data_IF_013872000476
#
_entry.id   IF_013872000476
#
_cell.length_a   1.000
_cell.length_b   1.000
_cell.length_c   1.000
_cell.angle_alpha   90.00
_cell.angle_beta   90.00
_cell.angle_gamma   90.00
#
_symmetry.space_group_name_H-M   'P 1'
#
loop_
_entity.id
_entity.type
_entity.pdbx_description
1 polymer ?
#
# COMPACT_ATOMS: atom_id res chain seq x y z
N UNK A 1 -3.73 3.51 22.86
CA UNK A 1 -4.59 2.58 21.64
C UNK A 1 -5.99 2.73 22.37
N UNK A 2 -7.06 2.82 21.80
CA UNK A 2 -8.57 2.90 22.17
C UNK A 2 -9.08 1.65 22.92
N UNK A 3 -9.89 1.19 23.72
CA UNK A 3 -10.65 0.22 24.13
C UNK A 3 -11.48 0.45 24.90
N UNK A 4 -12.86 -0.50 24.93
CA UNK A 4 -14.04 -0.56 25.62
C UNK A 4 -13.60 -0.80 27.05
N UNK A 5 -13.91 -0.09 27.79
CA UNK A 5 -13.83 0.31 29.42
C UNK A 5 -14.64 -1.18 30.21
N UNK A 6 -15.47 -1.44 29.35
CA UNK A 6 -16.47 -3.04 29.99
C UNK A 6 -15.14 -4.36 29.96
N UNK A 7 -15.32 -4.26 28.57
CA UNK A 7 -14.43 -5.86 28.13
C UNK A 7 -13.23 -5.85 28.75
N UNK A 8 -12.40 -4.59 28.32
CA UNK A 8 -11.38 -4.35 27.70
C UNK A 8 -10.87 -4.52 26.00
N UNK A 9 -11.64 -4.90 25.42
CA UNK A 9 -11.32 -5.54 24.00
C UNK A 9 -10.47 -3.75 23.44
N UNK A 10 -9.54 -3.96 22.45
CA UNK A 10 -9.18 -2.89 22.23
C UNK A 10 -9.38 -2.73 20.62
N UNK A 11 -9.59 -1.52 20.61
CA UNK A 11 -10.45 -0.29 19.02
C UNK A 11 -8.91 -0.04 18.54
N UNK A 12 -9.21 -0.07 17.21
CA UNK A 12 -8.22 0.23 16.32
C UNK A 12 -8.27 -0.57 15.43
N UNK A 13 -7.21 -1.05 14.11
CA UNK A 13 -6.78 -1.73 12.99
C UNK A 13 -6.48 -3.32 13.83
N UNK A 14 -7.52 -3.96 13.52
CA UNK A 14 -6.81 -5.17 14.16
C UNK A 14 -6.49 -6.53 12.74
N UNK A 15 -5.20 -7.69 13.36
CA UNK A 15 -5.59 -8.52 12.12
C UNK A 15 -6.99 -9.04 11.99
N UNK A 16 -6.83 -9.80 10.26
CA UNK A 16 -8.10 -10.43 9.77
C UNK A 16 -7.86 -11.74 9.98
N UNK A 17 -8.83 -12.74 10.59
CA UNK A 17 -8.58 -14.01 10.62
C UNK A 17 -8.02 -14.92 9.30
N UNK A 18 -7.27 -15.23 9.22
CA UNK A 18 -7.28 -16.73 7.99
C UNK A 18 -5.95 -15.64 7.05
N UNK A 19 -5.47 -15.14 7.05
CA UNK A 19 -4.17 -14.43 6.21
C UNK A 19 -2.98 -14.79 7.14
N UNK A 20 -2.78 -15.51 8.09
CA UNK A 20 -1.64 -16.24 9.12
C UNK A 20 -1.93 -17.46 9.51
N UNK A 21 -1.22 -18.48 9.43
CA UNK A 21 -1.32 -19.61 10.91
C UNK A 21 -1.93 -19.18 11.58
N UNK A 22 -2.94 -19.46 12.15
CA UNK A 22 -3.31 -19.45 13.30
C UNK A 22 -2.65 -20.19 14.69
N UNK A 23 -1.50 -20.66 14.59
CA UNK A 23 -0.44 -21.19 15.66
C UNK A 23 0.64 -20.34 15.51
N UNK A 24 0.95 -20.00 15.12
CA UNK A 24 1.77 -19.00 14.40
C UNK A 24 2.05 -17.87 15.33
N UNK A 25 2.95 -17.17 15.49
CA UNK A 25 3.19 -15.82 16.63
C UNK A 25 3.67 -14.82 15.61
N UNK A 26 3.83 -15.29 14.11
CA UNK A 26 4.40 -14.28 13.09
C UNK A 26 3.28 -14.15 11.88
N UNK A 27 3.44 -12.74 11.60
CA UNK A 27 2.70 -12.31 10.46
C UNK A 27 3.06 -13.46 9.00
N UNK A 28 2.77 -13.88 8.49
CA UNK A 28 2.56 -14.17 6.78
C UNK A 28 4.18 -14.18 6.56
N UNK A 29 5.18 -15.10 6.42
CA UNK A 29 6.28 -14.66 5.73
C UNK A 29 6.86 -15.56 4.66
N UNK A 30 7.04 -14.70 3.34
CA UNK A 30 7.60 -15.65 2.18
C UNK A 30 8.42 -16.55 2.06
N UNK A 31 9.37 -16.79 3.26
CA UNK A 31 10.53 -17.42 3.39
C UNK A 31 9.94 -18.23 4.41
N UNK A 32 9.06 -18.26 5.09
CA UNK A 32 8.57 -19.61 6.24
C UNK A 32 7.03 -20.03 6.25
N UNK A 33 6.85 -21.00 5.05
CA UNK A 33 5.97 -21.94 5.06
C UNK A 33 5.11 -22.47 6.03
N UNK A 34 5.94 -22.51 7.54
CA UNK A 34 4.94 -22.65 8.63
C UNK A 34 4.30 -21.38 9.35
N UNK A 35 4.46 -20.30 8.85
CA UNK A 35 3.56 -18.92 8.98
C UNK A 35 2.31 -18.26 8.36
N UNK A 36 2.01 -19.98 6.90
CA UNK A 36 1.24 -19.47 6.07
C UNK A 36 -0.19 -20.07 6.79
N UNK A 37 -1.63 -19.52 6.29
CA UNK A 37 -2.53 -19.98 6.75
C UNK A 37 -3.50 -21.37 5.70
N UNK A 38 -3.92 -22.61 5.78
CA UNK A 38 -4.36 -23.77 5.02
C UNK A 38 -4.87 -22.80 4.07
N UNK A 39 -5.52 -22.42 4.01
CA UNK A 39 -6.45 -21.72 3.01
C UNK A 39 -6.13 -20.02 2.79
N UNK A 40 -6.07 -19.70 1.96
CA UNK A 40 -5.61 -18.15 1.58
C UNK A 40 -6.92 -17.70 1.01
N UNK A 41 -7.47 -16.48 1.52
CA UNK A 41 -8.23 -15.73 1.81
C UNK A 41 -8.32 -14.50 0.21
N UNK A 42 -9.52 -14.73 -0.53
CA UNK A 42 -8.85 -13.90 -2.01
C UNK A 42 -8.56 -11.85 -1.92
N UNK A 43 -7.43 -11.88 -3.01
CA UNK A 43 -6.82 -10.44 -2.44
C UNK A 43 -7.93 -9.54 -2.95
N UNK A 44 -8.57 -8.37 -2.46
CA UNK A 44 -9.22 -7.15 -2.80
C UNK A 44 -8.75 -6.83 -4.36
N UNK A 45 -6.95 -6.35 -4.33
CA UNK A 45 -6.84 -5.98 -5.02
C UNK A 45 -5.42 -6.53 -6.13
N UNK A 46 -4.50 -7.34 -6.00
CA UNK A 46 -4.06 -7.72 -6.73
C UNK A 46 -3.96 -9.17 -7.70
N UNK A 47 -4.63 -9.71 -7.50
CA UNK A 47 -5.80 -10.66 -8.36
C UNK A 47 -7.08 -10.69 -8.63
N UNK A 48 -7.27 -10.58 -10.08
CA UNK A 48 -8.47 -10.56 -10.56
C UNK A 48 -9.09 -12.29 -11.25
N UNK A 49 -8.77 -13.28 -10.59
CA UNK A 49 -9.50 -14.11 -10.90
C UNK A 49 -10.46 -14.92 -10.18
N UNK A 50 -11.09 -15.52 -11.40
CA UNK A 50 -12.40 -16.27 -10.41
C UNK A 50 -12.42 -17.26 -8.70
N UNK A 51 -13.44 -17.07 -8.45
CA UNK A 51 -13.09 -17.87 -6.93
C UNK A 51 -12.65 -19.31 -6.82
N UNK A 52 -12.98 -19.79 -7.93
CA UNK A 52 -12.98 -21.40 -8.07
C UNK A 52 -11.46 -21.58 -8.19
N UNK A 53 -10.49 -20.36 -8.82
CA UNK A 53 -8.97 -20.37 -8.94
C UNK A 53 -8.33 -20.00 -8.15
N UNK A 54 -9.20 -19.92 -6.26
CA UNK A 54 -8.32 -19.80 -5.41
C UNK A 54 -7.56 -20.66 -4.94
N UNK A 55 -8.07 -21.95 -4.37
CA UNK A 55 -7.36 -22.83 -4.71
C UNK A 55 -6.03 -23.40 -4.99
N UNK A 56 -5.78 -22.73 -5.81
CA UNK A 56 -4.34 -22.91 -6.71
C UNK A 56 -3.09 -22.10 -5.56
N UNK A 57 -3.59 -21.26 -4.83
CA UNK A 57 -3.26 -20.57 -3.57
C UNK A 57 -2.90 -20.90 -2.40
N UNK A 58 -3.54 -22.38 -2.31
CA UNK A 58 -3.08 -23.02 -1.19
C UNK A 58 -1.89 -23.55 -1.37
N UNK A 59 -1.13 -23.73 0.18
CA UNK A 59 0.13 -24.26 0.00
C UNK A 59 1.08 -23.81 -0.53
N UNK A 60 0.91 -22.65 -1.59
CA UNK A 60 1.97 -22.17 -1.91
C UNK A 60 2.25 -20.52 -1.36
N UNK A 61 3.16 -19.77 -1.80
CA UNK A 61 3.68 -18.13 -1.39
C UNK A 61 2.44 -16.92 -2.29
N UNK A 62 2.09 -16.29 -1.34
CA UNK A 62 0.90 -15.30 -1.97
C UNK A 62 1.52 -13.90 -2.04
N UNK A 63 2.75 -14.35 -3.21
CA UNK A 63 3.54 -13.43 -3.40
C UNK A 63 3.08 -11.96 -4.03
N UNK A 64 3.59 -11.10 -4.42
CA UNK A 64 3.07 -9.84 -4.74
C UNK A 64 3.07 -9.36 -5.90
N UNK A 65 4.30 -10.26 -6.91
CA UNK A 65 4.48 -10.85 -8.40
C UNK A 65 3.87 -11.95 -8.94
N UNK A 66 3.17 -12.45 -8.19
CA UNK A 66 2.19 -14.00 -8.42
C UNK A 66 2.75 -15.04 -7.70
N UNK A 67 2.14 -15.92 -8.29
CA UNK A 67 2.20 -17.47 -7.51
C UNK A 67 3.63 -17.85 -6.88
N UNK A 68 4.27 -18.22 -5.76
CA UNK A 68 5.27 -18.31 -5.41
C UNK A 68 6.46 -17.75 -5.94
N UNK A 69 6.44 -16.45 -6.38
CA UNK A 69 6.92 -15.48 -6.76
C UNK A 69 7.77 -14.49 -5.40
N UNK A 70 9.00 -14.58 -5.26
CA UNK A 70 9.66 -13.90 -4.09
C UNK A 70 11.19 -12.98 -4.83
N UNK A 71 10.58 -12.33 -5.53
CA UNK A 71 11.13 -11.44 -6.00
C UNK A 71 11.63 -10.37 -4.75
N UNK A 72 10.98 -10.15 -3.78
CA UNK A 72 12.33 -10.01 -2.15
C UNK A 72 12.72 -10.52 -1.40
N UNK A 73 13.79 -10.79 -0.94
CA UNK A 73 14.55 -11.56 -0.18
C UNK A 73 13.63 -11.74 1.14
N UNK A 74 12.64 -10.49 1.99
CA UNK A 74 11.99 -10.82 2.95
C UNK A 74 10.73 -10.51 2.29
N UNK A 75 9.49 -11.23 1.72
CA UNK A 75 8.18 -10.51 1.77
C UNK A 75 6.59 -10.74 3.19
N UNK A 76 6.38 -9.90 3.55
CA UNK A 76 5.10 -10.10 4.23
C UNK A 76 3.97 -9.97 3.67
N UNK A 77 2.85 -10.56 4.14
CA UNK A 77 1.51 -10.04 3.87
C UNK A 77 0.43 -10.79 4.68
N UNK A 78 -0.37 -9.45 5.36
CA UNK A 78 -1.55 -9.52 6.26
C UNK A 78 -2.16 -8.68 5.68
N UNK A 79 -3.88 -8.82 6.27
CA UNK A 79 -4.91 -7.57 6.25
C UNK A 79 -5.39 -7.14 7.78
N UNK A 80 -5.46 -6.08 7.76
CA UNK A 80 -6.08 -5.15 8.67
C UNK A 80 -7.59 -4.92 8.64
N UNK A 81 -8.37 -4.87 9.44
CA UNK A 81 -9.89 -4.19 9.36
C UNK A 81 -10.02 -3.26 10.38
N UNK A 82 -11.31 -2.41 10.74
CA UNK A 82 -11.06 -1.51 11.73
C UNK A 82 -12.74 -2.39 12.42
N UNK A 83 -13.35 -3.43 11.83
CA UNK A 83 -14.64 -4.09 12.26
C UNK A 83 -14.88 -4.09 13.64
N UNK A 84 -14.00 -3.96 14.89
CA UNK A 84 -14.24 -4.13 15.75
C UNK A 84 -14.06 -3.23 16.73
N UNK A 85 -13.61 -2.01 16.08
CA UNK A 85 -13.58 -0.95 17.05
C UNK A 85 -14.92 -0.21 17.24
N UNK A 86 -15.11 -0.07 18.93
CA UNK A 86 -16.46 0.24 19.14
C UNK A 86 -16.76 2.04 19.25
N UNK A 87 -15.88 2.82 19.06
CA UNK A 87 -15.74 4.01 19.32
C UNK A 87 -17.17 4.63 18.50
N UNK A 88 -17.23 4.64 17.31
CA UNK A 88 -18.30 5.35 16.97
C UNK A 88 -19.33 4.61 16.54
N UNK A 89 -19.87 3.34 17.40
CA UNK A 89 -20.82 2.66 17.55
C UNK A 89 -21.73 3.39 18.81
N UNK A 90 -21.06 4.18 19.60
CA UNK A 90 -21.63 4.53 20.76
C UNK A 90 -22.06 6.18 20.70
N UNK A 91 -22.85 6.07 21.72
CA UNK A 91 -23.55 7.87 21.44
C UNK A 91 -22.02 8.98 21.59
N UNK A 92 -22.18 9.94 20.70
CA UNK A 92 -23.01 10.52 20.02
C UNK A 92 -23.68 9.92 18.82
N UNK A 93 -22.63 9.46 18.36
CA UNK A 93 -22.48 8.96 16.90
C UNK A 93 -23.36 8.30 16.27
N UNK A 94 -23.30 6.76 17.34
CA UNK A 94 -24.34 5.48 16.50
C UNK A 94 -24.23 5.06 15.12
N UNK A 95 -22.65 5.50 15.03
CA UNK A 95 -22.27 5.03 13.25
C UNK A 95 -21.96 3.47 13.23
N UNK A 96 -22.50 3.05 12.16
CA UNK A 96 -22.27 1.35 11.83
C UNK A 96 -22.09 1.44 10.17
N UNK A 97 -20.73 0.97 9.80
CA UNK A 97 -20.37 1.21 8.45
C UNK A 97 -21.28 0.42 7.24
N UNK A 98 -21.67 -0.85 7.98
CA UNK A 98 -22.38 -2.14 7.04
C UNK A 98 -23.73 -1.64 7.74
N UNK A 99 -25.17 -1.35 7.30
CA UNK A 99 -26.81 -1.05 7.30
C UNK A 99 -27.07 -2.12 7.60
N UNK A 100 -26.65 -3.41 7.37
CA UNK A 100 -27.53 -4.90 7.25
C UNK A 100 -26.72 -5.41 8.71
N UNK A 101 -25.47 -4.75 9.22
CA UNK A 101 -25.27 -5.67 10.34
C UNK A 101 -24.72 -4.77 10.88
N UNK A 102 -24.93 -4.43 12.69
CA UNK A 102 -24.96 -3.72 13.74
C UNK A 102 -23.42 -3.97 14.56
N UNK A 103 -23.04 -4.98 14.14
CA UNK A 103 -22.23 -5.62 14.83
C UNK A 103 -20.74 -5.04 14.51
N UNK A 104 -20.73 -4.79 13.41
CA UNK A 104 -19.51 -3.79 12.17
C UNK A 104 -19.30 -2.67 13.30
N UNK A 105 -17.98 -2.33 13.44
CA UNK A 105 -18.00 -0.62 14.06
C UNK A 105 -16.86 -0.60 13.23
N UNK A 106 -16.01 0.53 14.15
CA UNK A 106 -15.14 1.49 13.07
C UNK A 106 -15.75 1.93 11.74
N UNK A 107 -15.14 2.68 10.92
CA UNK A 107 -14.94 3.49 9.61
C UNK A 107 -15.26 2.42 8.09
N UNK A 108 -15.25 0.97 8.48
CA UNK A 108 -14.96 -0.12 7.38
C UNK A 108 -14.32 0.07 6.59
N UNK A 109 -12.87 0.37 7.36
CA UNK A 109 -11.72 -0.15 6.47
C UNK A 109 -11.02 -1.23 5.92
N UNK A 110 -10.70 -1.45 5.42
CA UNK A 110 -9.78 -3.20 5.34
C UNK A 110 -8.38 -2.24 4.42
N UNK A 111 -7.29 -2.63 5.41
CA UNK A 111 -6.01 -2.55 4.30
C UNK A 111 -5.28 -3.91 4.56
N UNK A 112 -4.50 -4.09 3.00
CA UNK A 112 -3.81 -4.95 2.66
C UNK A 112 -2.58 -4.88 2.88
N UNK A 113 -1.73 -5.09 3.64
CA UNK A 113 -0.46 -4.87 4.01
C UNK A 113 0.94 -5.63 3.64
N UNK A 114 1.39 -4.86 2.43
CA UNK A 114 3.14 -6.23 2.09
C UNK A 114 4.20 -5.15 2.68
N UNK A 115 5.00 -5.64 3.19
CA UNK A 115 6.62 -5.14 3.94
C UNK A 115 7.46 -6.04 2.71
N UNK A 116 8.55 -5.16 1.83
CA UNK A 116 9.05 -6.42 1.26
C UNK A 116 11.05 -5.46 2.20
N UNK A 117 11.85 -6.42 1.83
CA UNK A 117 13.31 -6.09 2.47
C UNK A 117 14.04 -6.87 0.59
N UNK A 118 15.15 -6.33 0.19
CA UNK A 118 16.46 -6.86 -0.27
C UNK A 118 18.04 -7.18 0.46
N UNK A 119 18.26 -7.92 -0.31
CA UNK A 119 19.91 -7.84 0.28
C UNK A 119 20.84 -7.36 -0.68
N UNK A 120 20.34 -5.87 -0.71
CA UNK A 120 21.22 -5.53 -1.77
C UNK A 120 21.66 -3.92 -1.59
N UNK A 121 22.82 -4.11 -1.99
CA UNK A 121 23.24 -2.68 -1.65
C UNK A 121 22.81 -1.38 -1.96
N UNK A 122 21.90 -1.27 -2.67
CA UNK A 122 20.76 -0.10 -2.96
C UNK A 122 19.27 -0.30 -1.89
N UNK A 123 19.70 -0.98 -1.58
CA UNK A 123 18.46 -0.68 -0.63
C UNK A 123 18.45 -1.89 0.69
N UNK A 124 19.58 -1.97 1.19
CA UNK A 124 20.49 -2.95 2.18
C UNK A 124 19.60 -2.09 3.65
N UNK A 125 19.55 -0.50 3.95
CA UNK A 125 18.75 -0.05 4.94
C UNK A 125 17.53 0.49 4.19
N UNK A 126 16.59 0.36 3.65
CA UNK A 126 15.42 0.21 3.39
C UNK A 126 14.42 -0.43 3.64
N UNK A 127 12.88 -0.66 3.79
CA UNK A 127 12.24 -1.45 4.31
C UNK A 127 10.53 -0.21 3.23
N UNK A 128 10.40 -1.41 2.38
CA UNK A 128 9.44 -0.78 1.65
C UNK A 128 7.74 -1.60 1.94
N UNK A 129 6.56 -0.40 2.35
CA UNK A 129 5.27 -0.76 3.01
C UNK A 129 4.63 -0.91 1.38
N UNK A 130 3.88 -1.27 1.49
CA UNK A 130 2.87 -1.09 0.22
C UNK A 130 1.39 -1.46 1.04
N UNK A 131 0.51 -0.41 0.95
CA UNK A 131 -1.24 -0.51 1.56
C UNK A 131 -1.71 0.04 0.82
N UNK A 132 -3.03 -1.09 0.11
CA UNK A 132 -3.75 -0.95 -0.09
C UNK A 132 -5.26 -0.99 0.41
N UNK A 133 -5.98 0.25 0.37
CA UNK A 133 -6.90 0.47 1.96
C UNK A 133 -8.40 0.69 1.00
N UNK A 134 -9.39 -0.30 1.28
CA UNK A 134 -10.07 -0.01 0.79
C UNK A 134 -11.48 0.29 1.81
N UNK A 135 -12.31 1.15 1.13
CA UNK A 135 -13.79 1.19 1.65
C UNK A 135 -14.66 0.22 1.78
N UNK A 136 -14.48 -0.61 2.76
CA UNK A 136 -15.81 -1.43 2.77
C UNK A 136 -17.24 -1.32 2.91
N UNK A 137 -17.40 -0.39 4.02
CA UNK A 137 -18.91 0.71 4.43
C UNK A 137 -19.89 1.01 2.34
N UNK A 138 -21.21 0.45 3.45
CA UNK A 138 -22.24 1.66 2.58
C UNK A 138 -22.09 2.35 2.56
N UNK A 139 -21.52 3.36 3.04
CA UNK A 139 -20.94 4.88 2.52
C UNK A 139 -20.01 5.29 2.03
N UNK A 140 -20.00 6.40 1.11
CA UNK A 140 -19.54 6.77 0.99
C UNK A 140 -18.49 8.38 1.80
N UNK A 141 -17.64 8.48 1.77
CA UNK A 141 -16.74 9.51 2.57
C UNK A 141 -16.38 10.79 1.72
N UNK A 142 -16.72 12.13 2.03
CA UNK A 142 -16.47 12.91 1.76
C UNK A 142 -14.99 13.92 1.60
N UNK A 143 -14.27 13.13 2.77
CA UNK A 143 -13.32 13.75 2.86
C UNK A 143 -11.67 12.63 3.19
N UNK A 144 -10.70 12.49 2.75
CA UNK A 144 -9.93 11.16 3.35
C UNK A 144 -8.52 12.46 3.42
N UNK A 145 -7.41 11.40 4.78
CA UNK A 145 -6.61 11.92 4.86
C UNK A 145 -5.81 10.53 4.58
N UNK A 146 -4.36 10.45 4.39
CA UNK A 146 -3.25 9.45 4.48
C UNK A 146 -1.69 10.23 5.10
N UNK A 147 -1.48 9.55 6.01
CA UNK A 147 -0.07 10.04 6.46
C UNK A 147 0.27 8.97 7.58
N UNK A 148 1.82 9.27 7.81
CA UNK A 148 2.61 8.27 8.68
C UNK A 148 2.91 9.18 9.93
N UNK A 149 2.71 8.72 11.11
CA UNK A 149 2.72 8.81 12.32
C UNK A 149 4.42 8.25 12.42
N UNK A 150 5.66 8.55 13.04
CA UNK A 150 6.90 8.42 13.46
C UNK A 150 7.09 9.01 14.50
N UNK A 151 8.02 8.04 15.26
CA UNK A 151 9.02 8.63 16.66
C UNK A 151 10.20 8.31 16.40
N UNK A 152 10.95 9.29 15.19
CA UNK A 152 12.18 8.81 14.85
C UNK A 152 13.48 9.31 15.74
N UNK A 153 13.58 10.01 16.84
CA UNK A 153 14.59 9.76 18.14
C UNK A 153 15.58 9.21 17.79
N UNK A 154 16.02 10.43 16.38
CA UNK A 154 17.06 10.02 15.93
C UNK A 154 18.35 10.59 17.29
N UNK A 155 19.50 10.16 17.40
CA UNK A 155 20.14 10.60 18.92
C UNK A 155 19.58 10.51 20.17
N UNK A 156 18.40 10.32 20.23
CA UNK A 156 18.12 9.83 21.88
C UNK A 156 17.38 11.02 22.48
N UNK A 157 16.53 10.76 23.33
CA UNK A 157 15.80 11.69 23.85
C UNK A 157 16.18 13.23 24.97
N UNK A 158 17.31 12.66 24.63
CA UNK A 158 18.20 14.12 25.30
C UNK A 158 19.69 14.32 24.60
N UNK A 159 19.43 14.64 23.60
CA UNK A 159 20.21 14.90 22.35
C UNK A 159 20.11 16.19 22.25
N UNK A 160 18.98 16.61 22.24
CA UNK A 160 18.53 18.02 21.65
C UNK A 160 18.54 18.68 20.24
N UNK A 161 18.72 17.36 19.66
CA UNK A 161 18.62 17.50 18.38
C UNK A 161 17.64 17.00 17.74
N UNK A 162 16.44 17.54 17.26
CA UNK A 162 15.01 16.45 17.24
C UNK A 162 14.83 17.60 16.19
N UNK A 163 15.68 17.47 14.74
CA UNK A 163 15.46 18.07 13.68
C UNK A 163 14.47 17.36 12.65
N UNK A 164 13.70 18.28 11.81
CA UNK A 164 13.40 17.62 10.57
C UNK A 164 13.18 18.53 9.17
N UNK A 165 13.09 18.02 8.22
CA UNK A 165 12.74 18.26 7.08
C UNK A 165 12.24 17.82 6.14
N UNK A 166 11.07 18.05 5.24
CA UNK A 166 10.61 17.46 4.24
C UNK A 166 10.96 18.27 3.00
N UNK A 167 10.81 17.51 1.70
CA UNK A 167 11.02 17.79 0.20
C UNK A 167 9.95 17.39 -0.37
N UNK A 168 8.99 18.28 -1.23
CA UNK A 168 7.70 17.96 -2.23
C UNK A 168 8.22 17.45 -3.16
N UNK A 169 9.05 17.65 -4.06
CA UNK A 169 9.74 17.31 -4.81
C UNK A 169 10.27 15.56 -4.78
N UNK A 170 10.44 15.40 -3.89
CA UNK A 170 11.54 13.83 -3.41
C UNK A 170 10.46 13.31 -2.49
N UNK A 171 9.18 13.93 -2.61
CA UNK A 171 8.14 12.82 -1.26
C UNK A 171 8.37 12.60 0.04
N UNK A 172 9.71 13.36 -0.08
CA UNK A 172 10.57 12.86 1.17
C UNK A 172 10.41 13.49 2.71
N UNK A 173 10.40 12.83 3.70
CA UNK A 173 10.44 13.46 4.96
C UNK A 173 11.70 12.51 6.13
N UNK A 174 12.63 13.44 6.54
CA UNK A 174 13.48 12.87 7.42
C UNK A 174 14.00 13.60 8.38
N UNK A 175 14.04 13.21 9.58
CA UNK A 175 14.73 13.47 10.61
C UNK A 175 16.49 13.07 11.00
N UNK A 176 16.90 14.19 11.45
CA UNK A 176 18.16 13.43 12.07
C UNK A 176 18.58 14.52 13.30
N UNK A 177 19.70 13.95 14.32
CA UNK A 177 20.23 15.11 15.26
C UNK A 177 21.20 15.77 14.45
N UNK A 178 21.05 17.38 14.57
CA UNK A 178 22.26 18.49 14.18
C UNK A 178 24.04 18.17 14.68
N UNK A 179 23.47 17.58 16.25
CA UNK A 179 25.01 17.55 16.77
C UNK A 179 25.69 16.26 16.14
N UNK A 180 24.81 15.62 15.60
CA UNK A 180 25.54 14.19 14.74
C UNK A 180 25.75 13.04 16.11
N UNK A 181 25.38 13.16 17.27
CA UNK A 181 25.72 12.29 18.70
C UNK A 181 25.13 11.75 19.23
N UNK A 182 24.34 10.64 19.47
CA UNK A 182 23.62 10.36 20.29
C UNK A 182 24.08 9.94 21.86
N UNK A 183 22.78 10.27 22.25
CA UNK A 183 23.41 9.96 24.19
C UNK A 183 22.59 8.40 24.25
N UNK A 184 22.97 8.00 25.55
CA UNK A 184 24.41 7.94 26.07
C UNK A 184 25.45 7.63 25.07
N UNK A 185 26.28 8.11 25.06
CA UNK A 185 27.71 7.94 24.18
C UNK A 185 28.79 7.91 22.99
N UNK A 186 27.58 9.13 22.95
CA UNK A 186 28.43 10.16 21.24
C UNK A 186 28.46 9.25 20.42
N UNK A 187 27.89 7.98 20.16
CA UNK A 187 28.05 7.93 18.62
C UNK A 187 27.32 8.39 17.44
N UNK A 188 27.86 8.23 16.65
CA UNK A 188 27.55 9.12 15.44
C UNK A 188 26.03 8.56 14.90
N UNK A 189 25.17 9.50 14.84
CA UNK A 189 23.80 9.36 13.86
C UNK A 189 23.68 9.44 12.66
N UNK A 190 23.00 8.46 12.09
CA UNK A 190 22.29 8.68 10.85
C UNK A 190 20.98 9.37 10.43
N UNK A 191 20.44 9.35 9.32
CA UNK A 191 19.12 10.07 9.08
C UNK A 191 17.93 9.05 9.32
N UNK A 192 17.21 9.16 9.60
CA UNK A 192 15.85 8.47 9.33
C UNK A 192 14.42 9.25 9.13
N UNK A 193 13.95 8.44 7.81
CA UNK A 193 12.98 8.68 6.62
C UNK A 193 12.01 8.10 6.43
N UNK A 194 11.02 9.11 5.83
CA UNK A 194 10.13 8.08 5.39
C UNK A 194 9.78 8.94 3.78
N UNK A 195 9.77 8.25 2.03
CA UNK A 195 9.35 8.64 1.35
C UNK A 195 8.15 8.17 1.06
N UNK A 196 6.88 8.40 -0.18
CA UNK A 196 6.49 8.31 -1.02
C UNK A 196 6.87 7.60 -2.30
N UNK A 197 7.01 6.82 -2.35
CA UNK A 197 7.15 6.25 -4.12
C UNK A 197 6.06 6.22 -4.86
N UNK A 198 4.94 5.90 -4.10
CA UNK A 198 3.59 6.28 -4.64
C UNK A 198 2.37 6.78 -3.41
N UNK A 199 1.47 7.14 -4.42
CA UNK A 199 0.40 7.87 -2.94
C UNK A 199 -0.94 7.62 -3.62
N UNK A 200 -2.14 7.87 -2.96
CA UNK A 200 -3.31 7.64 -3.94
C UNK A 200 -3.05 9.06 -4.27
N UNK A 201 -4.09 9.53 -5.28
CA UNK A 201 -3.88 10.19 -6.57
C UNK A 201 -5.64 11.09 -6.87
N UNK A 202 -5.80 12.40 -7.30
CA UNK A 202 -6.83 13.03 -7.14
C UNK A 202 -6.83 13.42 -8.77
N UNK A 203 -7.69 12.74 -9.57
CA UNK A 203 -8.28 12.52 -11.27
C UNK A 203 -9.30 13.71 -10.94
N UNK A 204 -9.83 14.53 -10.20
CA UNK A 204 -10.81 15.45 -10.62
C UNK A 204 -10.72 16.85 -9.80
N UNK A 205 -9.60 17.10 -9.45
CA UNK A 205 -9.04 18.64 -9.20
C UNK A 205 -8.88 19.58 -10.29
N UNK A 206 -8.09 19.08 -11.80
CA UNK A 206 -7.84 20.47 -12.07
C UNK A 206 -6.35 20.32 -11.71
N UNK A 207 -5.86 20.32 -11.37
CA UNK A 207 -4.33 20.06 -10.63
C UNK A 207 -3.19 18.95 -11.29
N UNK A 208 -1.77 19.42 -11.83
CA UNK A 208 -0.89 18.22 -11.98
C UNK A 208 -0.51 18.16 -10.38
N UNK A 209 -0.62 17.58 -9.58
CA UNK A 209 -0.40 17.14 -8.38
C UNK A 209 1.08 16.28 -8.05
N UNK A 210 1.67 15.87 -9.47
CA UNK A 210 2.67 15.33 -8.79
C UNK A 210 3.91 15.96 -9.90
N UNK A 211 3.70 16.74 -10.69
CA UNK A 211 4.44 17.41 -11.67
C UNK A 211 5.02 16.96 -12.95
N UNK A 212 3.81 16.14 -13.19
CA UNK A 212 4.45 15.09 -14.36
C UNK A 212 3.79 15.85 -15.96
N UNK A 213 3.16 16.85 -16.02
CA UNK A 213 2.77 17.20 -17.47
C UNK A 213 1.79 16.89 -17.39
N UNK A 214 1.00 16.04 -17.25
CA UNK A 214 -0.60 15.43 -16.95
C UNK A 214 -1.27 16.19 -15.85
N UNK A 215 -2.83 15.88 -16.52
CA UNK A 215 -3.76 16.50 -15.15
C UNK A 215 -4.91 15.19 -15.42
N UNK A 216 -5.27 15.11 -14.11
CA UNK A 216 -6.75 14.82 -13.70
C UNK A 216 -7.14 13.20 -14.24
N UNK A 217 -5.35 12.35 -14.24
CA UNK A 217 -5.27 10.98 -14.44
C UNK A 217 -5.92 10.20 -13.94
N UNK A 218 -6.70 9.03 -14.92
CA UNK A 218 -7.53 7.77 -14.35
C UNK A 218 -6.87 6.61 -14.69
N UNK A 219 -6.49 5.69 -14.12
CA UNK A 219 -6.22 4.44 -14.14
C UNK A 219 -7.73 3.74 -14.19
N UNK A 220 -8.43 3.78 -14.41
CA UNK A 220 -9.62 2.92 -14.82
C UNK A 220 -10.47 3.95 -15.75
N UNK A 221 -10.15 4.64 -16.69
CA UNK A 221 -10.83 5.36 -17.90
C UNK A 221 -10.74 4.46 -19.18
N UNK A 222 -9.65 2.98 -19.08
CA UNK A 222 -9.69 2.76 -20.70
C UNK A 222 -8.81 3.05 -21.80
N UNK A 223 -8.11 4.53 -21.23
CA UNK A 223 -6.95 4.74 -21.81
C UNK A 223 -5.58 4.34 -21.53
N UNK A 224 -4.47 4.59 -22.43
CA UNK A 224 -3.31 4.98 -22.12
C UNK A 224 -2.89 6.27 -22.20
N UNK A 225 -2.88 6.79 -21.17
CA UNK A 225 -3.15 8.16 -21.05
C UNK A 225 -1.66 8.80 -21.49
N UNK A 226 -0.65 8.47 -21.62
CA UNK A 226 0.67 8.60 -21.22
C UNK A 226 1.27 7.86 -22.77
N UNK A 227 0.83 7.19 -23.19
CA UNK A 227 1.09 6.68 -24.63
C UNK A 227 2.59 5.91 -24.39
N UNK A 228 2.77 5.52 -23.08
CA UNK A 228 4.03 5.02 -23.14
C UNK A 228 3.64 2.94 -23.32
N UNK A 229 2.53 2.53 -23.67
CA UNK A 229 1.99 0.84 -24.02
C UNK A 229 2.68 0.94 -24.95
N UNK A 230 3.23 -0.78 -25.33
CA UNK A 230 4.08 -1.02 -26.17
C UNK A 230 3.32 -2.17 -26.41
N UNK A 231 2.84 -2.29 -27.66
CA UNK A 231 2.13 -3.42 -28.37
C UNK A 231 3.52 -4.69 -28.46
N UNK A 232 2.99 -5.46 -29.17
CA UNK A 232 4.33 -6.88 -29.60
C UNK A 232 4.98 -6.39 -30.62
N UNK A 233 6.17 -7.13 -31.03
CA UNK A 233 6.88 -6.55 -32.49
C UNK A 233 6.00 -7.68 -33.52
N UNK A 234 5.81 -7.07 -34.33
CA UNK A 234 5.01 -7.55 -35.58
C UNK A 234 6.57 -7.44 -36.66
N UNK A 235 7.36 -7.87 -36.92
CA UNK A 235 8.56 -8.12 -37.37
C UNK A 235 8.66 -8.76 -39.03
N UNK A 236 7.27 -9.37 -39.08
CA UNK A 236 7.57 -10.29 -40.65
C UNK A 236 6.21 -9.17 -41.03
N UNK A 237 5.36 -8.00 -40.78
CA UNK A 237 4.43 -7.29 -40.88
C UNK A 237 2.70 -7.95 -41.31
N UNK A 238 2.99 -9.33 -41.31
CA UNK A 238 1.43 -10.08 -41.09
C UNK A 238 0.35 -9.43 -39.88
N UNK A 239 0.75 -8.74 -39.08
CA UNK A 239 -0.45 -8.01 -37.90
C UNK A 239 -0.45 -8.96 -36.82
N UNK A 240 0.25 -10.44 -36.61
CA UNK A 240 0.11 -11.40 -35.56
C UNK A 240 1.21 -11.64 -34.85
N UNK A 241 0.83 -11.59 -33.53
CA UNK A 241 1.88 -12.06 -33.02
C UNK A 241 2.35 -13.14 -32.95
N UNK A 242 3.73 -13.52 -33.36
CA UNK A 242 4.38 -15.11 -33.28
C UNK A 242 5.58 -15.14 -32.12
N UNK A 243 5.19 -15.90 -31.08
CA UNK A 243 5.90 -16.04 -30.04
C UNK A 243 7.52 -16.71 -30.18
N UNK A 244 7.57 -17.25 -30.93
CA UNK A 244 9.06 -17.54 -31.59
C UNK A 244 10.21 -16.95 -31.72
N UNK A 245 9.72 -15.77 -32.34
CA UNK A 245 10.24 -14.72 -33.61
C UNK A 245 10.00 -13.41 -32.73
N UNK A 246 9.07 -13.43 -31.71
CA UNK A 246 8.38 -11.77 -31.68
C UNK A 246 8.07 -11.44 -30.04
N UNK A 247 8.61 -10.59 -29.78
CA UNK A 247 8.61 -9.80 -28.08
C UNK A 247 7.05 -9.42 -27.93
N UNK A 248 6.48 -9.76 -26.93
CA UNK A 248 5.28 -9.52 -26.75
C UNK A 248 5.32 -8.39 -26.01
N UNK A 249 6.31 -7.44 -25.53
CA UNK A 249 6.51 -6.21 -24.56
C UNK A 249 4.78 -5.75 -23.54
N UNK A 250 4.40 -5.07 -23.70
CA UNK A 250 3.22 -4.87 -22.75
C UNK A 250 1.85 -5.64 -22.89
N UNK A 251 2.27 -6.23 -24.22
CA UNK A 251 0.46 -6.93 -24.58
C UNK A 251 0.47 -8.59 -24.45
N UNK A 252 0.80 -8.28 -22.50
CA UNK A 252 0.87 -9.88 -22.07
C UNK A 252 -0.65 -10.37 -21.74
N UNK A 253 -1.80 -9.74 -22.07
CA UNK A 253 -3.16 -10.25 -21.41
C UNK A 253 -3.68 -10.03 -20.30
N UNK A 254 -4.84 -10.03 -19.76
CA UNK A 254 -5.09 -9.49 -18.50
C UNK A 254 -4.77 -9.93 -17.28
N UNK A 255 -3.91 -11.14 -17.67
CA UNK A 255 -3.44 -11.77 -16.46
C UNK A 255 -1.74 -11.07 -15.99
N UNK A 256 -1.52 -10.13 -16.96
CA UNK A 256 -0.26 -9.45 -16.69
C UNK A 256 1.23 -10.30 -17.11
N UNK A 257 1.05 -11.52 -17.77
CA UNK A 257 2.42 -12.08 -17.12
C UNK A 257 2.55 -12.86 -18.85
N UNK A 258 3.65 -12.44 -19.38
CA UNK A 258 4.05 -13.00 -20.59
C UNK A 258 4.96 -14.28 -20.46
N UNK A 259 5.48 -14.58 -21.57
CA UNK A 259 5.71 -15.96 -21.69
C UNK A 259 7.14 -16.20 -21.31
N UNK A 260 7.69 -15.64 -21.07
CA UNK A 260 9.11 -15.53 -20.14
C UNK A 260 9.02 -15.66 -18.85
N UNK A 261 7.77 -15.29 -18.05
CA UNK A 261 7.36 -15.27 -16.92
C UNK A 261 7.49 -16.98 -16.18
N UNK A 262 8.00 -17.18 -15.04
CA UNK A 262 7.92 -18.28 -14.17
C UNK A 262 6.21 -18.18 -14.31
N UNK A 263 5.60 -18.03 -13.99
CA UNK A 263 3.71 -18.05 -14.05
C UNK A 263 3.43 -18.40 -15.21
N UNK A 264 4.22 -17.80 -15.90
CA UNK A 264 2.67 -18.41 -17.94
C UNK A 264 2.57 -19.60 -17.79
N UNK A 265 1.17 -19.96 -17.64
CA UNK A 265 0.21 -21.09 -18.09
C UNK A 265 -0.12 -21.53 -19.45
N UNK A 266 0.24 -20.52 -20.65
CA UNK A 266 0.06 -20.20 -21.64
C UNK A 266 -1.17 -18.74 -22.04
N UNK A 267 -1.24 -18.68 -23.35
CA UNK A 267 -2.10 -17.19 -23.57
C UNK A 267 -3.42 -16.83 -22.65
N UNK A 268 -3.60 -15.50 -22.14
CA UNK A 268 -4.77 -15.32 -21.89
C UNK A 268 -5.71 -13.94 -23.04
N UNK A 269 -6.72 -13.65 -22.18
CA UNK A 269 -7.28 -12.92 -22.74
C UNK A 269 -6.67 -11.45 -23.32
N UNK A 270 -6.51 -10.65 -23.97
CA UNK A 270 -5.51 -9.76 -24.70
C UNK A 270 -4.45 -10.05 -25.12
N UNK A 271 -3.79 -11.11 -25.13
CA UNK A 271 -2.75 -11.31 -25.08
C UNK A 271 -2.21 -11.21 -26.61
N UNK A 272 -1.20 -10.52 -27.04
CA UNK A 272 -0.71 -10.31 -28.52
C UNK A 272 -1.68 -10.21 -29.32
N UNK A 273 -2.69 -9.03 -29.14
CA UNK A 273 -3.88 -8.85 -29.47
C UNK A 273 -3.66 -7.67 -30.50
N UNK A 274 -2.91 -6.84 -30.10
CA UNK A 274 -2.70 -5.06 -30.44
C UNK A 274 -3.58 -4.08 -29.69
N UNK A 275 -3.47 -4.22 -28.93
CA UNK A 275 -5.16 -3.73 -28.24
C UNK A 275 -4.15 -3.64 -26.70
N UNK A 276 -4.71 -2.69 -25.87
CA UNK A 276 -3.97 -2.32 -24.31
C UNK A 276 -5.57 -3.23 -23.83
N UNK A 277 -5.29 -3.98 -22.83
CA UNK A 277 -5.83 -4.72 -22.21
C UNK A 277 -5.77 -4.66 -20.58
N UNK A 278 -6.83 -4.50 -19.88
CA UNK A 278 -6.54 -4.18 -18.59
C UNK A 278 -5.68 -5.71 -17.89
N UNK A 279 -5.13 -5.04 -16.93
CA UNK A 279 -4.02 -6.14 -16.08
C UNK A 279 -2.42 -6.36 -16.41
N UNK A 280 -2.48 -5.47 -18.22
CA UNK A 280 -1.20 -5.36 -18.65
C UNK A 280 -0.39 -4.15 -18.12
N UNK A 281 1.15 -4.36 -18.23
CA UNK A 281 2.04 -3.66 -17.39
C UNK A 281 1.57 -1.97 -18.81
N UNK A 282 1.92 -0.90 -17.55
CA UNK A 282 1.89 0.17 -18.58
C UNK A 282 0.36 0.38 -19.16
N UNK A 283 -1.01 -0.18 -18.73
CA UNK A 283 -1.29 0.47 -19.13
C UNK A 283 -3.02 0.66 -17.89
N UNK A 284 -3.61 2.05 -17.73
CA UNK A 284 -5.02 1.61 -16.47
C UNK A 284 -4.32 1.30 -15.16
N UNK A 285 -5.02 0.66 -14.35
CA UNK A 285 -4.31 0.20 -13.00
C UNK A 285 -3.13 -0.07 -12.96
N UNK A 286 -2.30 -0.57 -14.21
CA UNK A 286 -1.56 -1.19 -13.77
C UNK A 286 -0.02 -0.23 -14.28
N UNK A 287 -0.14 0.16 -14.99
CA UNK A 287 0.23 2.30 -15.36
C UNK A 287 0.28 2.74 -13.64
N UNK A 288 1.58 3.57 -13.10
CA UNK A 288 1.35 4.35 -11.86
C UNK A 288 1.70 5.69 -12.24
N UNK A 289 2.44 5.70 -13.63
CA UNK A 289 2.61 6.64 -14.13
C UNK A 289 1.14 7.97 -14.46
N UNK A 290 0.48 7.10 -15.32
CA UNK A 290 -0.95 7.77 -15.31
C UNK A 290 -1.97 7.92 -13.83
N UNK A 291 -1.01 7.90 -13.10
CA UNK A 291 -1.98 8.29 -11.18
C UNK A 291 -1.38 10.03 -11.38
N UNK A 292 -2.84 10.75 -11.21
CA UNK A 292 -2.01 12.27 -11.06
C UNK A 292 -2.01 12.19 -8.85
N UNK A 293 -0.87 11.81 -8.52
CA UNK A 293 -0.04 11.74 -7.41
C UNK A 293 -0.36 13.01 -6.29
N UNK A 294 -0.88 12.27 -4.95
CA UNK A 294 -1.14 13.64 -4.44
C UNK A 294 0.55 14.12 -3.46
N UNK A 295 1.18 13.39 -3.44
CA UNK A 295 2.59 13.07 -2.79
C UNK A 295 2.07 13.47 -1.60
N UNK A 296 3.52 14.41 -1.22
CA UNK A 296 3.94 14.72 0.35
C UNK A 296 3.34 16.26 0.74
N UNK A 297 1.96 16.22 1.21
CA UNK A 297 1.78 17.68 1.17
C UNK A 297 2.04 18.60 2.61
N UNK A 298 2.51 17.76 3.66
CA UNK A 298 2.66 18.49 4.60
C UNK A 298 3.94 17.89 6.08
N UNK A 299 4.12 18.18 6.59
CA UNK A 299 4.75 17.45 7.69
C UNK A 299 4.46 18.40 9.26
N UNK A 300 4.12 17.57 10.26
CA UNK A 300 3.66 17.98 11.65
C UNK A 300 4.86 17.93 12.50
N UNK A 301 5.83 18.66 13.15
CA UNK A 301 7.26 18.05 14.25
C UNK A 301 6.08 18.47 15.90
N UNK A 302 5.97 17.46 16.28
CA UNK A 302 5.47 17.41 17.85
C UNK A 302 6.18 17.33 18.75
N UNK A 303 6.18 17.57 20.04
CA UNK A 303 6.89 17.58 21.38
C UNK A 303 6.31 16.67 21.84
N UNK A 304 7.19 15.43 21.92
CA UNK A 304 6.40 13.99 22.73
C UNK A 304 5.54 14.35 23.81
N UNK A 305 4.44 14.64 24.08
CA UNK A 305 3.32 15.35 24.95
C UNK A 305 2.33 14.38 24.58
N UNK A 306 1.86 13.38 25.57
CA UNK A 306 0.51 12.77 26.06
C UNK A 306 -0.86 14.39 26.45
N UNK A 307 -0.39 15.10 25.35
CA UNK A 307 -2.09 15.87 25.78
C UNK A 307 -3.31 15.84 25.14
N UNK A 308 -3.98 15.99 25.19
CA UNK A 308 -5.52 16.10 24.26
C UNK A 308 -4.99 17.10 22.44
N UNK A 309 -4.53 18.26 23.25
CA UNK A 309 -4.32 19.14 21.67
C UNK A 309 -2.90 18.30 21.10
N UNK A 310 -2.25 17.75 21.53
CA UNK A 310 -1.24 16.84 20.85
C UNK A 310 -1.90 16.07 19.91
N UNK A 311 -1.04 16.02 18.29
CA UNK A 311 -1.82 14.69 17.64
C UNK A 311 -0.87 13.57 17.35
N UNK A 312 -1.46 13.10 19.08
CA UNK A 312 -1.21 11.98 19.20
C UNK A 312 -2.23 10.90 18.34
N UNK A 313 -1.73 9.52 17.82
CA UNK A 313 -2.71 8.40 17.67
C UNK A 313 -3.62 7.83 18.10
N UNK A 314 -4.40 8.58 19.53
CA UNK A 314 -5.80 7.86 20.81
C UNK A 314 -6.13 9.63 20.57
N UNK A 315 -5.80 10.20 19.66
CA UNK A 315 -6.69 11.83 20.23
C UNK A 315 -7.00 12.06 18.62
N UNK A 316 -8.15 11.17 17.96
CA UNK A 316 -8.32 11.26 17.00
C UNK A 316 -9.12 12.64 15.83
N UNK A 317 -9.56 13.32 16.61
CA UNK A 317 -10.24 14.84 16.37
C UNK A 317 -9.05 15.91 16.75
N UNK A 318 -8.16 15.45 16.93
CA UNK A 318 -6.39 16.62 16.56
C UNK A 318 -5.80 16.38 15.91
N UNK A 319 -5.94 15.18 15.53
CA UNK A 319 -5.48 14.19 14.73
C UNK A 319 -5.44 14.86 12.79
N UNK A 320 -7.17 14.66 12.99
CA UNK A 320 -7.96 15.12 11.67
C UNK A 320 -7.66 16.01 11.44
N UNK A 321 -7.71 17.24 12.41
CA UNK A 321 -7.72 19.00 12.54
C UNK A 321 -6.47 19.11 11.74
N UNK A 322 -5.71 18.67 12.20
CA UNK A 322 -4.16 18.92 11.75
C UNK A 322 -3.64 18.40 10.20
N UNK A 323 -4.31 16.95 9.53
CA UNK A 323 -4.21 16.72 8.59
C UNK A 323 -4.78 17.52 7.70
N UNK A 324 -6.26 18.03 7.91
CA UNK A 324 -7.27 18.56 6.95
C UNK A 324 -6.47 20.51 6.92
N UNK A 325 -5.68 20.82 7.88
CA UNK A 325 -5.15 22.07 7.85
C UNK A 325 -4.07 22.86 7.17
N UNK A 326 -3.44 21.25 6.73
CA UNK A 326 -2.30 21.36 6.45
C UNK A 326 -0.96 22.12 6.57
#
# INVERSE_FOLDING_TARGET
MDYDKVNGEIWGLEPLPGYSNPSSTKAAMSIDSTSWPVFWPKPTFLYNYADSAAEKWNGHWYGYFGLDQKNADFETFFVVDDNRDGEFRRAPYKYFPIAADSTWGGLGMRVEVRGFQWSHVLAEDIIFWHYDIVNVSDFDYDSTCFGFYSDPGVGGPSSGGDDVRYDKYLDLTYAWDSQGKGQPGGWETGYYGYAYLESPGNSTNGIDDDEDGMTDEKRDNGIDDDHDWITFLDLNNDGKWDPLTEAVNNDVGMDGVGPFDPQYTGPDEGEGDGVPTKGEPNFDKTDKDESDQIGLNAVSLVELAVTPSNPWPNNDETVWKKMLEG
#
